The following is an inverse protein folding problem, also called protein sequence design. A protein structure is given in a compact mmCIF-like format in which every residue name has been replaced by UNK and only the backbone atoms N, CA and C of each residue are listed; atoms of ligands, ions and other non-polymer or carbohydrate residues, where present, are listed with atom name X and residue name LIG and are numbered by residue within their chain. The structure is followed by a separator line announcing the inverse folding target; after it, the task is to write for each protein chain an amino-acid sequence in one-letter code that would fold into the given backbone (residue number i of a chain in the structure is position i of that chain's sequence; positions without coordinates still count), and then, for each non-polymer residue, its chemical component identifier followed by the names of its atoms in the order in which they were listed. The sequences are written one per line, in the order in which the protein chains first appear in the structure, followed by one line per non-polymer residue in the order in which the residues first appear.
data_IF_719377449646
#
_entry.id   IF_719377449646
#
_cell.length_a   1.000
_cell.length_b   1.000
_cell.length_c   1.000
_cell.angle_alpha   90.00
_cell.angle_beta   90.00
_cell.angle_gamma   90.00
#
_symmetry.space_group_name_H-M   'P 1'
#
loop_
_entity.id
_entity.type
_entity.pdbx_description
1 polymer ?
#
# COMPACT_ATOMS: atom_id res chain seq x y z
N UNK A 1 -3.75 17.57 0.11
CA UNK A 1 -4.51 15.87 -0.69
C UNK A 1 -4.01 15.44 -2.12
N UNK A 2 -3.80 16.45 -2.92
CA UNK A 2 -3.47 16.09 -3.99
C UNK A 2 -2.11 15.00 -4.25
N UNK A 3 -0.86 15.33 -3.19
CA UNK A 3 0.17 14.32 -3.05
C UNK A 3 -0.20 13.03 -2.54
N UNK A 4 -1.20 12.65 -1.46
CA UNK A 4 -1.58 11.32 -0.89
C UNK A 4 -2.63 10.82 -1.90
N UNK A 5 -3.17 11.25 -2.34
CA UNK A 5 -4.01 10.85 -3.60
C UNK A 5 -3.17 10.37 -4.35
N UNK A 6 -2.76 11.34 -5.31
CA UNK A 6 -1.93 10.64 -6.77
C UNK A 6 -0.97 9.32 -6.16
N UNK A 7 -0.61 9.46 -5.29
CA UNK A 7 0.94 8.16 -4.81
C UNK A 7 -0.32 7.18 -4.68
N UNK A 8 -1.53 6.84 -3.77
CA UNK A 8 -2.41 6.19 -3.36
C UNK A 8 -3.21 4.99 -4.81
N UNK A 9 -3.29 6.58 -5.67
CA UNK A 9 -4.08 5.92 -7.39
C UNK A 9 -3.21 5.40 -8.04
N UNK A 10 -1.75 6.27 -7.83
CA UNK A 10 -0.46 5.23 -8.96
C UNK A 10 -0.46 3.57 -8.46
N UNK A 11 -0.64 3.81 -7.12
CA UNK A 11 -0.05 2.25 -6.40
C UNK A 11 -1.27 1.61 -6.57
N UNK A 12 -2.32 1.59 -6.59
CA UNK A 12 -3.54 0.91 -6.70
C UNK A 12 -4.00 0.72 -7.79
N UNK A 13 -3.42 1.51 -9.36
CA UNK A 13 -3.38 1.51 -10.61
C UNK A 13 -2.36 0.18 -11.05
N UNK A 14 -1.23 0.49 -10.42
CA UNK A 14 0.25 -0.13 -10.97
C UNK A 14 0.43 -1.44 -10.41
N UNK A 15 0.70 -1.64 -9.00
CA UNK A 15 1.16 -2.55 -8.37
C UNK A 15 -0.25 -3.17 -7.22
N UNK A 16 -1.01 -2.99 -6.63
CA UNK A 16 -1.79 -3.38 -6.02
C UNK A 16 -2.68 -4.36 -6.23
N UNK A 17 -2.59 -5.84 -5.49
CA UNK A 17 -3.30 -6.90 -5.97
C UNK A 17 -3.99 -7.25 -4.69
N UNK A 18 -5.59 -6.97 -5.03
CA UNK A 18 -6.93 -7.28 -3.84
C UNK A 18 -6.51 -9.08 -4.23
N UNK A 19 -5.91 -9.57 -2.65
CA UNK A 19 -5.97 -11.03 -2.97
C UNK A 19 -7.65 -11.75 -2.60
N UNK A 20 -7.64 -12.87 -3.38
CA UNK A 20 -8.69 -13.67 -3.78
C UNK A 20 -10.15 -12.99 -4.65
N UNK A 21 -9.54 -12.08 -5.01
CA UNK A 21 -10.68 -11.31 -6.05
C UNK A 21 -10.55 -12.25 -7.53
N UNK A 22 -11.57 -12.03 -8.43
CA UNK A 22 -11.87 -12.44 -9.56
C UNK A 22 -11.31 -10.76 -10.53
N UNK A 23 -11.20 -10.96 -11.57
CA UNK A 23 -10.49 -10.02 -12.49
C UNK A 23 -11.39 -8.78 -12.30
N UNK A 24 -12.59 -8.62 -12.44
CA UNK A 24 -14.35 -8.72 -12.59
C UNK A 24 -14.12 -7.16 -11.09
N UNK A 25 -14.13 -7.83 -9.80
CA UNK A 25 -14.08 -7.42 -8.99
C UNK A 25 -12.81 -6.57 -8.05
N UNK A 26 -11.27 -7.39 -9.12
CA UNK A 26 -10.65 -6.34 -8.47
C UNK A 26 -10.90 -5.17 -9.84
N UNK A 27 -11.00 -4.78 -10.68
CA UNK A 27 -11.17 -3.90 -11.44
C UNK A 27 -12.06 -2.96 -10.66
N UNK A 28 -13.37 -3.23 -9.92
CA UNK A 28 -14.46 -2.92 -9.29
C UNK A 28 -13.80 -1.91 -7.91
N UNK A 29 -13.04 -2.84 -7.07
CA UNK A 29 -12.65 -2.51 -5.90
C UNK A 29 -11.96 -1.47 -6.18
N UNK A 30 -10.61 -1.76 -7.88
CA UNK A 30 -9.62 -0.33 -7.48
C UNK A 30 -10.30 0.87 -7.96
N UNK A 31 -11.33 0.82 -8.64
CA UNK A 31 -12.34 1.91 -9.26
C UNK A 31 -13.09 2.82 -7.73
N UNK A 32 -13.51 1.85 -7.27
CA UNK A 32 -14.38 2.29 -5.70
C UNK A 32 -13.01 3.09 -5.12
N UNK A 33 -12.01 2.52 -4.79
CA UNK A 33 -11.01 3.13 -3.88
C UNK A 33 -10.27 4.18 -4.73
N UNK A 34 -9.78 4.67 -5.94
CA UNK A 34 -9.64 5.41 -6.98
C UNK A 34 -10.87 6.62 -6.95
N UNK A 35 -11.57 6.10 -7.03
CA UNK A 35 -12.41 7.29 -6.67
C UNK A 35 -13.12 8.21 -5.30
N UNK A 36 -12.76 7.16 -4.39
CA UNK A 36 -12.78 7.73 -3.27
C UNK A 36 -11.70 8.43 -2.82
N UNK A 37 -10.56 8.10 -2.92
CA UNK A 37 -9.41 9.24 -2.87
C UNK A 37 -9.86 10.26 -3.67
N UNK A 38 -10.02 10.36 -4.84
CA UNK A 38 -10.08 11.50 -5.46
C UNK A 38 -11.32 12.74 -5.24
N UNK A 39 -12.75 11.90 -4.89
CA UNK A 39 -13.43 12.48 -4.35
C UNK A 39 -13.14 13.35 -3.26
N UNK A 40 -12.38 12.49 -1.91
CA UNK A 40 -11.75 13.37 -0.68
C UNK A 40 -10.97 14.03 -0.87
N UNK A 41 -9.94 14.05 -1.99
CA UNK A 41 -9.30 14.90 -1.99
C UNK A 41 -10.01 16.29 -2.61
N UNK A 42 -10.94 16.16 -3.38
CA UNK A 42 -11.94 17.12 -3.83
C UNK A 42 -12.28 18.00 -3.22
N UNK A 43 -13.23 16.81 -2.17
CA UNK A 43 -13.45 17.85 -0.61
C UNK A 43 -13.00 18.04 -0.27
N UNK A 44 -11.97 18.16 0.17
CA UNK A 44 -10.72 18.88 0.84
C UNK A 44 -10.42 20.37 0.13
N UNK A 45 -10.34 20.21 -1.00
CA UNK A 45 -10.55 21.68 -1.80
C UNK A 45 -11.09 22.32 -1.52
N UNK A 46 -12.41 21.41 -1.73
CA UNK A 46 -13.71 21.95 -1.62
C UNK A 46 -13.83 23.17 -0.20
N UNK A 47 -13.79 22.24 0.58
CA UNK A 47 -13.55 22.99 2.06
C UNK A 47 -12.76 23.98 2.22
N UNK A 48 -11.58 23.77 1.55
CA UNK A 48 -10.35 25.10 1.61
C UNK A 48 -10.91 26.35 0.91
N UNK A 49 -11.47 25.83 -0.24
CA UNK A 49 -12.43 27.06 -0.96
C UNK A 49 -13.56 28.02 -0.46
N UNK A 50 -14.48 26.86 0.26
CA UNK A 50 -15.37 27.54 0.81
C UNK A 50 -15.35 28.22 2.40
N UNK A 51 -14.27 27.78 3.15
CA UNK A 51 -13.82 28.43 3.89
C UNK A 51 -13.20 29.95 3.86
N UNK A 52 -12.90 30.09 2.88
CA UNK A 52 -12.33 31.33 2.26
C UNK A 52 -10.63 31.64 2.11
N UNK A 53 -10.17 30.51 3.11
CA UNK A 53 -8.74 30.32 3.41
C UNK A 53 -7.74 30.24 1.79
N UNK A 54 -8.29 30.19 0.76
CA UNK A 54 -7.34 30.28 -0.20
C UNK A 54 -8.32 30.33 -1.91
N UNK A 55 -7.38 31.31 -2.53
CA UNK A 55 -8.07 31.23 -3.79
C UNK A 55 -8.56 30.05 -4.71
N UNK A 56 -9.17 30.55 -5.75
CA UNK A 56 -9.21 28.99 -6.77
C UNK A 56 -7.66 28.61 -7.07
N UNK A 57 -7.14 29.97 -7.61
CA UNK A 57 -5.39 29.56 -8.31
C UNK A 57 -4.56 29.24 -7.79
N UNK A 58 -4.63 29.12 -5.88
CA UNK A 58 -3.81 28.79 -4.93
C UNK A 58 -4.23 27.12 -5.06
N UNK A 59 -5.47 26.69 -5.29
CA UNK A 59 -5.98 25.61 -4.57
C UNK A 59 -5.48 24.16 -6.13
N UNK A 60 -6.38 25.26 -7.22
CA UNK A 60 -5.81 24.39 -8.20
C UNK A 60 -4.41 24.08 -8.62
N UNK A 61 -3.14 25.15 -8.15
CA UNK A 61 -1.98 24.96 -8.46
C UNK A 61 -1.68 24.32 -7.65
N UNK A 62 -1.74 24.45 -5.84
CA UNK A 62 -1.39 23.37 -4.99
C UNK A 62 -1.93 22.16 -5.21
N UNK A 63 -3.03 21.80 -6.07
CA UNK A 63 -3.27 20.47 -6.46
C UNK A 63 -2.53 19.95 -7.36
N UNK A 64 -2.50 20.63 -8.41
CA UNK A 64 -1.58 20.49 -9.36
C UNK A 64 -0.13 19.70 -9.28
N UNK A 65 0.83 20.73 -8.65
CA UNK A 65 1.91 20.55 -7.67
C UNK A 65 1.86 19.32 -6.82
N UNK A 66 0.75 19.38 -5.92
CA UNK A 66 0.65 18.08 -5.32
C UNK A 66 0.72 16.03 -5.84
N UNK A 67 -0.54 16.35 -7.27
CA UNK A 67 -0.51 15.49 -7.91
C UNK A 67 1.20 15.31 -8.53
N UNK A 68 1.65 16.15 -9.27
CA UNK A 68 2.96 16.02 -9.94
C UNK A 68 3.71 15.66 -8.95
N UNK A 69 4.16 15.91 -7.83
CA UNK A 69 5.03 15.56 -6.54
C UNK A 69 4.84 14.20 -6.17
N UNK A 70 3.50 13.82 -6.21
CA UNK A 70 3.14 12.50 -5.41
C UNK A 70 3.45 11.52 -6.86
N UNK A 71 3.04 11.65 -7.99
CA UNK A 71 3.10 10.52 -9.01
C UNK A 71 4.23 10.40 -8.99
N UNK A 72 5.83 10.95 -9.14
CA UNK A 72 6.93 11.22 -9.26
C UNK A 72 7.58 10.62 -8.05
N UNK A 73 7.11 11.06 -6.98
CA UNK A 73 7.81 10.10 -5.61
C UNK A 73 7.42 8.66 -5.53
N UNK A 74 6.02 8.16 -5.79
CA UNK A 74 5.43 6.99 -6.21
C UNK A 74 6.36 6.22 -7.25
N UNK A 75 6.73 6.81 -8.45
CA UNK A 75 7.71 6.17 -9.21
C UNK A 75 9.00 5.88 -8.85
N UNK A 76 10.15 7.08 -8.02
CA UNK A 76 11.02 6.90 -8.17
C UNK A 76 11.72 6.19 -6.96
N UNK A 77 10.41 6.05 -5.93
CA UNK A 77 10.60 5.39 -4.27
C UNK A 77 9.71 3.71 -4.34
N UNK A 78 8.74 3.61 -5.51
CA UNK A 78 8.28 2.62 -5.22
C UNK A 78 7.90 1.69 -7.06
N UNK A 79 8.06 2.28 -8.07
CA UNK A 79 7.78 1.88 -9.36
C UNK A 79 9.10 1.45 -9.72
N UNK A 80 10.16 2.12 -9.93
CA UNK A 80 11.67 2.15 -10.26
C UNK A 80 12.10 0.94 -9.65
N UNK A 81 12.42 1.08 -7.83
CA UNK A 81 12.98 -0.23 -7.29
C UNK A 81 12.30 -1.75 -7.77
N UNK A 82 11.02 -1.15 -8.13
CA UNK A 82 10.19 -2.93 -7.82
C UNK A 82 10.78 -3.40 -9.50
N UNK A 83 11.37 -2.40 -10.09
CA UNK A 83 11.12 -2.64 -11.56
C UNK A 83 12.96 -3.01 -12.39
N UNK A 84 13.73 -2.32 -11.33
CA UNK A 84 15.36 -2.16 -11.53
C UNK A 84 15.49 -2.37 -10.05
N UNK A 85 16.02 -3.49 -9.49
CA UNK A 85 16.46 -3.32 -8.00
C UNK A 85 17.80 -3.13 -7.96
N UNK A 86 18.62 -3.50 -8.97
CA UNK A 86 19.47 -3.30 -9.31
C UNK A 86 20.26 -1.90 -9.34
N UNK A 87 19.38 -0.98 -9.66
CA UNK A 87 19.68 0.77 -9.69
C UNK A 87 20.31 1.10 -8.47
N UNK A 88 20.91 2.15 -8.46
CA UNK A 88 21.45 3.07 -7.46
C UNK A 88 20.41 3.04 -6.17
N UNK A 89 19.04 3.55 -7.07
CA UNK A 89 18.03 3.73 -5.89
C UNK A 89 17.81 2.52 -5.06
N UNK A 90 17.41 1.30 -6.09
CA UNK A 90 17.37 0.08 -5.69
C UNK A 90 17.92 -0.47 -4.40
N UNK A 91 19.44 -0.74 -4.98
CA UNK A 91 20.76 -0.30 -4.15
C UNK A 91 20.61 -0.19 -2.69
N UNK A 92 20.09 1.49 -2.93
CA UNK A 92 20.22 2.16 -1.64
C UNK A 92 18.81 1.88 -0.14
N UNK A 93 18.02 1.18 -1.42
CA UNK A 93 16.63 0.94 -0.29
C UNK A 93 16.92 -0.40 0.18
N UNK A 94 17.59 -1.21 -0.22
CA UNK A 94 18.27 -2.23 0.26
C UNK A 94 19.34 -2.35 1.31
N UNK A 95 20.07 -1.48 0.87
CA UNK A 95 20.90 -0.97 1.96
C UNK A 95 20.75 -0.68 3.88
N UNK A 96 19.38 0.37 3.25
CA UNK A 96 18.52 1.14 4.49
C UNK A 96 17.95 -0.12 5.15
N UNK A 97 17.26 -1.14 4.48
CA UNK A 97 16.25 -2.01 5.13
C UNK A 97 17.39 -3.12 5.80
N UNK A 98 18.73 -3.20 5.44
CA UNK A 98 19.68 -4.25 5.48
C UNK A 98 20.31 -3.58 6.77
N UNK A 99 20.26 -2.27 6.74
CA UNK A 99 20.41 -2.01 7.96
C UNK A 99 20.75 -2.02 9.67
N UNK A 100 21.48 -2.35 10.55
CA UNK A 100 21.13 -2.93 11.76
C UNK A 100 20.05 -2.01 12.80
N UNK A 101 19.66 -0.84 12.51
CA UNK A 101 18.78 -0.15 12.67
C UNK A 101 17.49 -0.56 12.27
N UNK A 102 17.33 -0.83 11.10
CA UNK A 102 16.06 -1.12 10.74
C UNK A 102 15.81 -2.33 11.08
N UNK A 103 16.79 -3.66 11.18
CA UNK A 103 16.31 -4.74 11.60
C UNK A 103 16.15 -4.84 13.17
N UNK A 104 16.63 -4.06 13.85
CA UNK A 104 16.44 -3.83 15.07
C UNK A 104 15.08 -3.22 15.29
N UNK A 105 14.49 -1.97 14.54
CA UNK A 105 13.23 -1.72 14.43
C UNK A 105 12.04 -2.85 13.93
N UNK A 106 13.29 -3.16 13.07
CA UNK A 106 11.46 -4.50 13.04
C UNK A 106 10.98 -4.25 11.01
N UNK A 107 11.82 -3.03 10.99
CA UNK A 107 11.02 -2.06 9.32
C UNK A 107 11.04 -3.15 8.55
N UNK A 108 10.05 -4.03 7.86
CA UNK A 108 9.99 -4.84 6.76
C UNK A 108 9.01 -4.17 5.91
N UNK A 109 9.56 -4.20 4.43
CA UNK A 109 9.26 -3.45 2.96
C UNK A 109 7.90 -4.72 2.90
N UNK A 110 7.11 -4.58 3.25
CA UNK A 110 5.51 -5.37 2.74
C UNK A 110 5.67 -5.20 1.05
N UNK A 111 5.64 -4.34 0.34
CA UNK A 111 5.00 -4.45 -0.64
C UNK A 111 5.71 -4.81 -1.88
N UNK A 112 7.53 -4.45 -1.55
CA UNK A 112 8.70 -5.20 -2.29
C UNK A 112 8.41 -6.13 -2.55
N UNK A 113 7.91 -7.43 -1.44
CA UNK A 113 7.65 -8.76 -1.31
C UNK A 113 6.80 -9.39 -2.27
N UNK A 114 5.00 -8.27 -1.52
CA UNK A 114 3.83 -9.36 -1.86
C UNK A 114 2.54 -7.69 -2.46
N UNK A 115 2.25 -8.19 -3.66
CA UNK A 115 1.42 -7.34 -4.27
C UNK A 115 -0.04 -6.87 -3.39
N UNK A 116 -0.08 -7.30 -2.26
CA UNK A 116 -1.11 -6.66 -1.28
C UNK A 116 -0.61 -6.58 -0.05
N UNK A 117 0.47 -6.33 0.23
CA UNK A 117 1.69 -6.17 1.39
C UNK A 117 1.92 -7.16 2.58
N UNK A 118 1.94 -8.34 2.13
CA UNK A 118 2.00 -9.49 2.59
C UNK A 118 0.80 -9.97 3.22
N UNK A 119 -0.48 -9.66 3.41
CA UNK A 119 -1.44 -10.03 4.37
C UNK A 119 -2.13 -10.99 4.34
N UNK A 120 -2.08 -11.56 3.05
CA UNK A 120 -2.78 -12.97 2.42
C UNK A 120 -1.63 -14.06 2.99
N UNK A 121 -0.19 -13.54 2.95
CA UNK A 121 0.26 -14.92 3.24
C UNK A 121 0.32 -14.94 5.03
N UNK A 122 0.51 -13.88 5.79
CA UNK A 122 0.38 -13.86 6.61
C UNK A 122 -0.60 -14.16 7.27
N UNK A 123 -1.89 -14.26 6.62
CA UNK A 123 -3.16 -14.78 7.44
C UNK A 123 -3.42 -16.43 6.95
N UNK A 124 -2.29 -16.82 5.93
CA UNK A 124 -2.23 -18.54 5.48
C UNK A 124 -1.54 -19.02 6.54
N UNK A 125 -0.31 -18.23 6.78
CA UNK A 125 0.79 -19.06 7.72
C UNK A 125 0.00 -19.09 9.31
N UNK A 126 -0.76 -18.34 9.90
CA UNK A 126 -1.68 -17.95 10.63
C UNK A 126 -2.51 -19.04 10.60
N UNK A 127 -3.35 -19.43 9.47
CA UNK A 127 -4.24 -20.19 9.14
C UNK A 127 -3.80 -21.90 9.49
N UNK A 128 -2.62 -21.98 8.57
CA UNK A 128 -1.53 -23.12 8.80
C UNK A 128 -1.50 -24.04 10.21
N UNK A 129 -0.93 -22.96 11.00
CA UNK A 129 -0.45 -22.97 12.46
C UNK A 129 -1.82 -23.06 13.80
N UNK A 130 -2.58 -22.25 12.92
CA UNK A 130 -3.90 -22.68 14.17
C UNK A 130 -4.61 -24.12 13.60
N UNK A 131 -4.56 -24.43 12.17
CA UNK A 131 -4.83 -26.20 12.06
C UNK A 131 -3.72 -26.80 12.77
N UNK A 132 -2.56 -26.66 12.47
CA UNK A 132 -1.63 -27.82 13.27
C UNK A 132 -2.08 -27.71 14.71
N UNK A 133 -2.42 -26.48 15.47
CA UNK A 133 -2.90 -27.06 17.45
C UNK A 133 -3.69 -27.62 17.67
N UNK A 134 -5.29 -27.59 16.15
CA UNK A 134 -6.30 -28.06 16.54
C UNK A 134 -6.29 -29.61 16.47
N UNK A 135 -4.85 -29.91 15.37
CA UNK A 135 -4.86 -31.40 15.21
C UNK A 135 -4.24 -32.15 16.34
N UNK A 136 -3.36 -31.58 17.73
CA UNK A 136 -2.38 -31.53 18.56
C UNK A 136 -3.71 -31.72 19.76
N UNK A 137 -4.34 -31.18 20.14
CA UNK A 137 -5.64 -30.92 20.99
C UNK A 137 -6.69 -32.26 20.78
N UNK A 138 -6.65 -32.73 19.34
CA UNK A 138 -7.55 -33.78 19.15
C UNK A 138 -7.20 -35.23 19.43
N UNK A 139 -6.09 -35.09 19.52
CA UNK A 139 -4.90 -36.24 19.95
C UNK A 139 -4.31 -36.41 21.17
N UNK A 140 -4.83 -35.39 22.12
CA UNK A 140 -4.79 -35.42 23.65
C UNK A 140 -5.73 -35.88 24.11
N UNK A 141 -6.89 -35.54 23.90
CA UNK A 141 -8.23 -36.08 24.16
C UNK A 141 -8.40 -37.35 23.70
N UNK A 142 -7.92 -37.82 22.74
CA UNK A 142 -8.56 -39.58 22.39
C UNK A 142 -7.73 -40.63 22.96
N UNK A 143 -6.26 -40.13 23.67
CA UNK A 143 -5.36 -40.97 24.41
C UNK A 143 -5.70 -40.88 25.79
N UNK A 144 -6.94 -39.85 26.10
CA UNK A 144 -7.40 -40.28 27.64
C UNK A 144 -8.26 -40.45 28.03
N UNK A 145 -8.65 -41.81 26.55
CA UNK A 145 -10.11 -42.37 27.13
C UNK A 145 -9.53 -43.60 26.69
#
# INVERSE_FOLDING_TARGET
MGYFSAFLVVHFTTRHRFPNHSPLEQILHRAIICSGLTLWAGTVCYSRYHLTYHTSSQIIWGAIIGVCVGATHYLLTELWPARSPNSPIGRLRSAILDSPVAQWARVRDGWVVWGDGGKEDEYAQWRATWKARSRVSGKEDVKSK
#
